data_IF_793842919919
#
_entry.id   IF_793842919919
#
_cell.length_a   1.000
_cell.length_b   1.000
_cell.length_c   1.000
_cell.angle_alpha   90.00
_cell.angle_beta   90.00
_cell.angle_gamma   90.00
#
_symmetry.space_group_name_H-M   'P 1'
#
loop_
_entity.id
_entity.type
_entity.pdbx_description
1 polymer ?
#
# COMPACT_ATOMS: atom_id res chain seq x y z
N UNK A 1 0.02 29.32 -11.12
CA UNK A 1 -1.20 28.24 -11.18
C UNK A 1 -1.52 27.80 -9.74
N UNK A 2 -3.02 27.82 -9.55
CA UNK A 2 -3.37 27.30 -8.46
C UNK A 2 -3.41 25.74 -8.66
N UNK A 3 -3.49 25.27 -7.07
CA UNK A 3 -3.76 24.05 -6.92
C UNK A 3 -4.72 23.40 -7.68
N UNK A 4 -6.22 23.84 -7.42
CA UNK A 4 -7.69 24.06 -8.55
C UNK A 4 -6.75 23.83 -9.90
N UNK A 5 -6.07 24.62 -10.41
CA UNK A 5 -5.57 24.94 -11.64
C UNK A 5 -4.94 24.05 -12.42
N UNK A 6 -4.39 23.05 -11.32
CA UNK A 6 -3.42 22.24 -11.72
C UNK A 6 -3.87 20.92 -11.91
N UNK A 7 -4.94 20.62 -11.19
CA UNK A 7 -6.28 19.34 -11.06
C UNK A 7 -7.49 19.67 -12.68
N UNK A 8 -8.08 20.73 -12.37
CA UNK A 8 -8.32 21.30 -14.26
C UNK A 8 -7.42 20.73 -15.11
N UNK A 9 -5.68 21.12 -15.50
CA UNK A 9 -5.30 21.11 -16.33
C UNK A 9 -5.30 19.61 -16.63
N UNK A 10 -4.57 18.67 -15.67
CA UNK A 10 -4.21 17.14 -15.65
C UNK A 10 -5.73 16.47 -16.31
N UNK A 11 -7.21 16.67 -15.52
CA UNK A 11 -8.22 16.45 -15.71
C UNK A 11 -8.68 16.49 -17.42
N UNK A 12 -8.41 17.31 -17.76
CA UNK A 12 -8.72 17.93 -19.17
C UNK A 12 -8.00 17.13 -20.36
N UNK A 13 -6.39 16.78 -20.09
CA UNK A 13 -5.66 15.63 -20.63
C UNK A 13 -6.57 14.50 -20.81
N UNK A 14 -6.43 13.98 -19.19
CA UNK A 14 -6.56 12.61 -19.35
C UNK A 14 -8.21 12.28 -19.57
N UNK A 15 -9.13 13.47 -19.86
CA UNK A 15 -10.48 13.47 -21.05
C UNK A 15 -10.10 13.42 -22.51
N UNK A 16 -9.10 13.80 -22.91
CA UNK A 16 -8.71 13.71 -24.22
C UNK A 16 -8.37 12.24 -24.54
N UNK A 17 -7.97 11.76 -23.53
CA UNK A 17 -7.10 10.41 -23.38
C UNK A 17 -8.45 9.20 -23.80
N UNK A 18 -8.99 9.45 -22.40
CA UNK A 18 -9.79 8.34 -22.16
C UNK A 18 -11.37 9.26 -21.82
N UNK A 19 -12.24 9.38 -23.10
CA UNK A 19 -13.38 10.31 -22.64
C UNK A 19 -14.65 10.12 -21.82
N UNK A 20 -14.33 8.09 -22.18
CA UNK A 20 -15.56 7.18 -21.54
C UNK A 20 -15.28 7.36 -20.26
N UNK A 21 -14.21 7.94 -19.74
CA UNK A 21 -14.49 7.67 -18.13
C UNK A 21 -14.40 6.26 -17.14
N UNK A 22 -13.75 5.53 -17.55
CA UNK A 22 -13.27 4.14 -17.10
C UNK A 22 -13.27 4.25 -15.58
N UNK A 23 -12.85 5.43 -15.46
CA UNK A 23 -12.59 5.02 -13.64
C UNK A 23 -14.14 5.23 -13.06
N UNK A 24 -15.01 5.93 -13.59
CA UNK A 24 -16.51 5.71 -13.48
C UNK A 24 -17.15 4.88 -12.87
N UNK A 25 -16.95 3.72 -13.65
CA UNK A 25 -17.60 2.10 -13.60
C UNK A 25 -16.80 1.16 -12.57
N UNK A 26 -15.85 1.53 -12.74
CA UNK A 26 -14.85 0.78 -11.91
C UNK A 26 -15.11 1.24 -10.26
N UNK A 27 -15.24 1.87 -10.24
CA UNK A 27 -15.80 2.22 -8.70
C UNK A 27 -17.12 1.72 -8.58
N UNK A 28 -18.63 2.58 -9.26
CA UNK A 28 -19.58 2.01 -9.84
C UNK A 28 -20.20 0.75 -9.44
N UNK A 29 -19.53 -0.24 -9.61
CA UNK A 29 -19.42 -1.58 -9.66
C UNK A 29 -19.29 -2.15 -8.61
N UNK A 30 -19.04 -1.28 -7.37
CA UNK A 30 -19.27 -1.32 -5.94
C UNK A 30 -20.34 -0.84 -4.86
N UNK A 31 -21.08 -0.38 -5.54
CA UNK A 31 -22.31 -0.27 -5.38
C UNK A 31 -22.67 1.62 -4.35
N UNK A 32 -23.42 1.82 -3.85
CA UNK A 32 -23.66 3.50 -3.81
C UNK A 32 -22.48 3.88 -2.25
N UNK A 33 -22.16 3.05 -1.56
CA UNK A 33 -21.79 3.29 -0.39
C UNK A 33 -20.33 2.29 -0.50
N UNK A 34 -19.22 2.17 -1.55
CA UNK A 34 -18.53 0.99 -1.60
C UNK A 34 -17.54 0.80 -0.04
N UNK A 35 -17.28 -0.23 0.24
CA UNK A 35 -16.04 -0.29 1.18
C UNK A 35 -14.98 0.42 1.16
N UNK A 36 -14.52 0.97 1.86
CA UNK A 36 -12.98 1.77 2.00
C UNK A 36 -11.86 0.99 1.43
N UNK A 37 -11.81 -0.44 1.83
CA UNK A 37 -11.10 -1.28 1.17
C UNK A 37 -11.19 -1.23 0.34
N UNK A 38 -12.31 -1.39 -0.75
CA UNK A 38 -12.22 -1.41 -2.25
C UNK A 38 -11.89 -0.07 -2.66
N UNK A 39 -11.92 1.09 -2.22
CA UNK A 39 -12.11 2.12 -2.55
C UNK A 39 -10.34 2.69 -2.49
N UNK A 40 -9.53 2.18 -1.32
CA UNK A 40 -8.31 2.06 -1.56
C UNK A 40 -7.27 1.26 -2.28
N UNK A 41 -7.65 -0.12 -2.23
CA UNK A 41 -7.25 -0.80 -3.77
C UNK A 41 -7.48 0.22 -5.15
N UNK A 42 -8.78 0.76 -5.50
CA UNK A 42 -8.69 1.47 -6.64
C UNK A 42 -8.47 3.51 -6.49
N UNK A 43 -7.17 3.78 -5.46
CA UNK A 43 -6.78 5.01 -5.20
C UNK A 43 -6.89 6.02 -6.67
N UNK A 44 -6.19 5.73 -7.48
CA UNK A 44 -6.58 6.53 -9.03
C UNK A 44 -7.50 6.72 -9.49
N UNK A 45 -8.78 5.67 -10.06
CA UNK A 45 -9.82 5.40 -9.89
C UNK A 45 -10.80 6.47 -9.19
N UNK A 46 -10.56 5.64 -7.49
CA UNK A 46 -11.29 6.51 -6.53
C UNK A 46 -11.26 8.52 -6.43
N UNK A 47 -10.34 8.81 -6.52
CA UNK A 47 -9.61 9.74 -6.70
C UNK A 47 -10.44 11.00 -8.29
N UNK A 48 -10.18 10.40 -9.07
CA UNK A 48 -10.95 10.42 -10.42
C UNK A 48 -12.56 10.77 -10.36
N UNK A 49 -13.04 9.55 -9.34
CA UNK A 49 -14.38 9.42 -9.80
C UNK A 49 -15.08 10.67 -8.43
N UNK A 50 -14.25 10.77 -7.32
CA UNK A 50 -14.07 12.03 -5.96
C UNK A 50 -14.41 13.68 -7.02
N UNK A 51 -13.96 14.03 -8.02
CA UNK A 51 -13.37 14.90 -9.07
C UNK A 51 -14.69 14.88 -9.71
N UNK A 52 -15.39 13.76 -9.94
CA UNK A 52 -17.08 14.01 -10.99
C UNK A 52 -17.68 13.78 -10.44
N UNK A 53 -17.60 13.25 -9.15
CA UNK A 53 -19.19 13.51 -8.12
C UNK A 53 -19.14 13.99 -7.23
N UNK A 54 -18.25 14.59 -6.22
CA UNK A 54 -17.98 15.60 -5.37
C UNK A 54 -17.66 16.75 -5.41
N UNK A 55 -16.72 16.89 -6.13
CA UNK A 55 -15.84 17.95 -6.36
C UNK A 55 -14.72 18.66 -5.57
N UNK A 56 -13.98 19.45 -5.26
CA UNK A 56 -12.85 19.46 -4.27
C UNK A 56 -13.08 20.24 -2.83
N UNK A 57 -14.79 21.20 -3.27
CA UNK A 57 -15.02 22.03 -1.77
C UNK A 57 -15.76 20.91 -1.12
N UNK A 58 -16.35 19.77 -1.54
CA UNK A 58 -17.11 19.05 -0.53
C UNK A 58 -16.10 17.50 -0.04
N UNK A 59 -14.82 17.96 -0.19
CA UNK A 59 -13.55 16.90 -0.32
C UNK A 59 -13.28 16.97 1.25
N UNK A 60 -12.96 15.65 2.51
CA UNK A 60 -12.61 16.15 3.61
C UNK A 60 -11.09 15.38 3.27
N UNK A 61 -10.35 15.55 4.04
CA UNK A 61 -8.93 15.71 4.18
C UNK A 61 -8.62 13.94 3.65
N UNK A 62 -8.92 12.70 3.60
CA UNK A 62 -9.16 11.59 2.97
C UNK A 62 -9.45 11.80 1.90
N UNK A 63 -10.63 12.29 1.60
CA UNK A 63 -10.79 12.37 -0.33
C UNK A 63 -10.12 13.23 -1.39
N UNK A 64 -9.35 14.45 -0.24
CA UNK A 64 -8.23 15.07 -0.53
C UNK A 64 -6.99 14.43 -1.23
N UNK A 65 -6.31 13.33 -0.02
CA UNK A 65 -4.94 12.69 -0.31
C UNK A 65 -5.86 11.93 -1.11
N UNK A 66 -7.09 10.59 -1.74
CA UNK A 66 -7.18 10.49 -2.71
C UNK A 66 -6.93 11.04 -3.84
N UNK A 67 -7.41 12.41 -4.22
CA UNK A 67 -7.73 13.00 -5.24
C UNK A 67 -6.47 13.16 -5.32
N UNK A 68 -5.20 13.42 -4.59
CA UNK A 68 -3.75 14.39 -4.63
C UNK A 68 -2.94 13.23 -5.19
N UNK A 69 -3.22 11.84 -4.80
CA UNK A 69 -2.61 10.71 -5.41
C UNK A 69 -3.22 10.65 -7.18
N UNK A 70 -4.16 10.76 -7.27
CA UNK A 70 -4.91 10.32 -8.58
C UNK A 70 -4.62 11.33 -9.32
N UNK A 71 -4.09 12.65 -9.42
CA UNK A 71 -3.82 13.43 -10.05
C UNK A 71 -2.37 13.75 -10.47
N UNK A 72 -1.74 13.12 -8.94
CA UNK A 72 0.07 12.95 -9.39
C UNK A 72 0.29 11.90 -10.71
N UNK A 73 -0.55 10.90 -10.21
CA UNK A 73 -0.11 10.16 -10.69
C UNK A 73 -0.53 9.94 -12.11
N UNK A 74 -1.62 10.28 -12.62
CA UNK A 74 -2.28 10.26 -13.93
C UNK A 74 -1.36 11.64 -14.53
N UNK A 75 -0.76 12.50 -14.30
CA UNK A 75 -0.38 13.42 -14.78
C UNK A 75 1.55 12.54 -15.11
N UNK A 76 1.97 12.32 -14.33
CA UNK A 76 2.98 11.20 -14.58
C UNK A 76 2.43 9.52 -15.48
N UNK A 77 1.53 9.42 -15.32
CA UNK A 77 0.98 8.51 -16.50
C UNK A 77 1.12 9.23 -18.25
N UNK A 78 0.84 10.25 -17.83
CA UNK A 78 0.37 11.08 -19.37
C UNK A 78 1.64 11.57 -19.78
N UNK A 79 2.67 12.28 -19.02
CA UNK A 79 3.82 12.84 -19.30
C UNK A 79 4.75 11.76 -20.08
N UNK A 80 4.70 10.40 -19.31
CA UNK A 80 5.75 8.93 -19.50
C UNK A 80 4.53 8.62 -21.04
N UNK A 81 3.18 8.65 -21.33
CA UNK A 81 2.53 7.97 -22.45
C UNK A 81 2.82 9.13 -23.52
N UNK A 82 2.50 10.40 -23.26
CA UNK A 82 3.18 11.33 -24.61
C UNK A 82 4.23 11.51 -25.06
N UNK A 83 5.58 10.74 -24.05
CA UNK A 83 6.70 10.77 -24.17
C UNK A 83 7.15 9.71 -25.50
N UNK A 84 6.73 8.67 -25.72
CA UNK A 84 6.56 7.49 -26.26
C UNK A 84 6.30 7.50 -27.67
N UNK A 85 7.09 6.97 -28.66
CA UNK A 85 6.49 7.01 -30.08
C UNK A 85 5.43 6.53 -30.03
N UNK A 86 4.61 6.45 -31.25
CA UNK A 86 3.29 6.44 -31.46
C UNK A 86 2.42 5.24 -31.47
N UNK A 87 3.97 4.02 -31.87
CA UNK A 87 3.69 2.53 -32.34
C UNK A 87 3.58 2.18 -30.56
N UNK A 88 4.03 2.77 -29.87
CA UNK A 88 4.37 2.38 -28.35
C UNK A 88 2.71 3.06 -27.47
N UNK A 89 2.47 4.46 -28.23
CA UNK A 89 1.33 4.68 -27.29
C UNK A 89 0.13 4.13 -27.11
N UNK A 90 -0.36 3.07 -28.61
CA UNK A 90 -1.63 1.97 -28.58
C UNK A 90 -1.11 1.32 -27.47
N UNK A 91 -0.39 0.96 -26.77
CA UNK A 91 -0.13 -0.62 -26.64
C UNK A 91 -0.40 -0.09 -24.99
N UNK A 92 0.52 0.70 -24.36
CA UNK A 92 0.41 1.56 -23.43
C UNK A 92 -1.38 2.07 -22.77
N UNK A 93 -1.63 2.49 -23.87
CA UNK A 93 -3.14 3.45 -23.48
C UNK A 93 -3.95 2.05 -22.82
N UNK A 94 -3.97 0.98 -24.03
CA UNK A 94 -4.83 -0.24 -23.55
C UNK A 94 -4.50 -1.06 -22.19
N UNK A 95 -3.21 -1.22 -21.78
CA UNK A 95 -2.69 -1.55 -20.38
C UNK A 95 -3.31 -0.45 -19.36
N UNK A 96 -2.87 0.63 -19.76
CA UNK A 96 -3.52 1.69 -18.78
C UNK A 96 -4.88 1.73 -18.38
N UNK A 97 -5.45 1.57 -19.87
CA UNK A 97 -7.27 1.37 -19.81
C UNK A 97 -8.11 0.46 -19.11
N UNK A 98 -7.35 -0.94 -19.56
CA UNK A 98 -7.72 -2.43 -18.47
C UNK A 98 -7.25 -2.00 -17.04
N UNK A 99 -6.34 -0.85 -16.70
CA UNK A 99 -5.66 -1.16 -15.69
C UNK A 99 -6.71 -0.04 -14.75
N UNK A 100 -7.57 0.81 -14.63
CA UNK A 100 -8.82 0.75 -14.34
C UNK A 100 -9.70 0.12 -13.75
N UNK A 101 -9.99 -0.94 -14.20
CA UNK A 101 -10.82 -2.05 -13.82
C UNK A 101 -10.13 -3.27 -12.62
N UNK A 102 -8.78 -3.08 -12.81
CA UNK A 102 -8.11 -4.08 -12.13
C UNK A 102 -6.95 -3.24 -10.97
N UNK A 103 -7.36 -2.94 -9.59
CA UNK A 103 -6.27 -3.01 -9.26
C UNK A 103 -5.00 -2.85 -8.53
N UNK A 104 -4.67 -4.22 -8.87
CA UNK A 104 -3.51 -4.80 -8.88
C UNK A 104 -2.71 -4.10 -9.98
N UNK A 105 -3.27 -3.70 -10.99
CA UNK A 105 -2.39 -3.71 -12.24
C UNK A 105 -2.18 -2.29 -12.27
N UNK A 106 -3.35 -1.68 -11.65
CA UNK A 106 -3.13 0.10 -11.47
C UNK A 106 -1.78 0.26 -10.18
N UNK A 107 -1.78 -0.73 -9.37
CA UNK A 107 -1.02 -0.15 -8.52
C UNK A 107 0.70 -0.36 -9.03
N UNK A 108 0.74 -1.86 -9.88
CA UNK A 108 1.58 -2.42 -10.71
C UNK A 108 2.41 -1.03 -11.44
N UNK A 109 1.51 -0.60 -12.19
CA UNK A 109 1.79 0.25 -13.12
C UNK A 109 2.24 1.89 -12.26
N UNK A 110 0.79 2.32 -11.46
CA UNK A 110 1.78 3.08 -10.72
C UNK A 110 3.36 3.11 -10.18
N UNK A 111 3.37 2.04 -9.19
CA UNK A 111 4.68 2.03 -8.67
C UNK A 111 5.55 1.47 -9.89
N UNK A 112 5.58 1.28 -11.22
CA UNK A 112 6.35 1.07 -12.27
C UNK A 112 6.71 2.93 -12.65
N UNK A 113 5.73 3.35 -12.37
CA UNK A 113 6.22 5.01 -13.02
C UNK A 113 6.83 5.82 -11.56
N UNK A 114 6.31 5.60 -10.78
CA UNK A 114 6.86 5.75 -9.02
C UNK A 114 8.40 5.73 -9.25
N UNK A 115 8.79 4.44 -9.67
CA UNK A 115 10.44 4.37 -9.93
C UNK A 115 11.19 4.84 -10.98
N UNK A 116 10.44 4.89 -11.96
CA UNK A 116 10.81 6.04 -13.71
C UNK A 116 11.25 6.95 -13.08
N UNK A 117 10.04 7.65 -12.64
CA UNK A 117 10.49 9.38 -11.93
C UNK A 117 11.08 9.77 -10.77
N UNK A 118 11.12 9.00 -9.53
CA UNK A 118 12.42 8.88 -8.65
C UNK A 118 13.56 8.80 -9.41
N UNK A 119 14.18 7.76 -10.52
CA UNK A 119 15.46 7.61 -11.10
C UNK A 119 15.62 9.04 -11.83
N UNK A 120 15.00 9.42 -12.67
CA UNK A 120 15.26 10.64 -13.71
C UNK A 120 15.54 11.72 -13.15
N UNK A 121 14.64 11.87 -11.35
CA UNK A 121 15.20 12.90 -10.66
C UNK A 121 16.07 12.59 -9.83
N UNK A 122 16.84 11.32 -9.63
CA UNK A 122 17.85 10.93 -9.04
C UNK A 122 19.44 11.55 -10.03
N UNK A 123 19.43 11.83 -11.62
CA UNK A 123 19.91 11.83 -12.19
C UNK A 123 20.11 10.75 -12.93
N UNK A 124 19.49 9.54 -12.85
CA UNK A 124 19.55 8.58 -14.05
C UNK A 124 18.91 8.88 -15.30
N UNK A 125 19.45 8.37 -16.20
CA UNK A 125 18.93 8.07 -17.81
C UNK A 125 18.17 7.00 -17.71
N UNK A 126 16.49 6.75 -17.57
CA UNK A 126 16.24 5.38 -17.67
C UNK A 126 15.47 5.10 -19.22
N UNK A 127 15.70 4.10 -19.70
CA UNK A 127 15.04 4.20 -20.68
C UNK A 127 13.99 2.49 -20.42
N UNK A 128 12.71 2.63 -20.74
CA UNK A 128 11.72 1.41 -20.66
C UNK A 128 11.84 0.87 -21.63
N UNK A 129 11.64 -1.24 -21.43
CA UNK A 129 12.04 -1.96 -22.28
C UNK A 129 10.58 -3.15 -22.27
N UNK A 130 9.16 -2.62 -21.84
CA UNK A 130 8.11 -3.10 -21.57
C UNK A 130 7.78 -3.72 -22.97
N UNK A 131 8.15 -2.92 -23.94
CA UNK A 131 7.66 -3.49 -25.36
C UNK A 131 9.12 -3.61 -26.57
N UNK A 132 10.27 -3.64 -25.94
CA UNK A 132 11.23 -4.46 -27.14
C UNK A 132 11.51 -5.55 -27.38
N UNK A 133 11.04 -5.53 -28.77
CA UNK A 133 11.13 -7.01 -29.82
C UNK A 133 12.15 -7.75 -29.44
N UNK A 134 13.06 -7.14 -29.10
CA UNK A 134 14.60 -7.83 -28.37
C UNK A 134 14.61 -9.21 -27.50
N UNK A 135 13.47 -9.48 -27.22
CA UNK A 135 13.18 -10.63 -25.99
C UNK A 135 14.02 -10.56 -24.62
N UNK A 136 14.09 -8.51 -24.45
CA UNK A 136 14.33 -8.22 -23.30
C UNK A 136 12.88 -8.05 -22.39
N UNK A 137 12.86 -8.46 -20.89
CA UNK A 137 11.63 -9.11 -20.62
C UNK A 137 11.50 -7.71 -18.98
N UNK A 138 12.45 -7.07 -18.52
CA UNK A 138 12.60 -6.48 -17.40
C UNK A 138 12.15 -5.06 -17.98
N UNK A 139 11.78 -4.25 -16.65
CA UNK A 139 10.88 -3.42 -16.59
C UNK A 139 11.65 -1.89 -17.17
N UNK A 140 12.68 -1.34 -16.89
CA UNK A 140 13.82 -0.53 -17.03
C UNK A 140 15.24 -0.89 -17.09
N UNK A 141 15.79 -0.06 -18.09
CA UNK A 141 17.26 -0.04 -18.06
C UNK A 141 17.76 1.34 -17.65
N UNK A 142 18.55 1.45 -16.32
CA UNK A 142 18.79 2.24 -15.75
C UNK A 142 20.52 2.77 -16.04
N UNK A 143 20.72 4.25 -16.11
CA UNK A 143 22.27 4.35 -16.57
C UNK A 143 22.69 5.63 -15.87
N UNK A 144 23.77 5.82 -15.19
CA UNK A 144 23.88 7.04 -14.13
C UNK A 144 25.75 6.84 -14.33
N UNK A 145 26.55 7.71 -14.98
CA UNK A 145 28.16 7.25 -15.60
C UNK A 145 28.11 6.44 -16.29
N UNK A 146 29.09 5.80 -15.86
CA UNK A 146 29.55 4.13 -16.51
C UNK A 146 28.78 3.40 -15.56
N UNK A 147 27.79 3.69 -15.05
CA UNK A 147 27.19 2.33 -14.61
C UNK A 147 25.52 2.22 -15.30
N UNK A 148 24.98 0.65 -15.26
CA UNK A 148 24.00 0.53 -16.32
C UNK A 148 23.36 -0.44 -14.85
N UNK A 149 22.20 -0.65 -14.89
CA UNK A 149 21.46 -1.75 -13.74
C UNK A 149 20.54 -1.86 -14.68
N UNK A 150 19.54 -3.27 -15.31
CA UNK A 150 18.46 -3.51 -15.25
C UNK A 150 17.68 -3.52 -14.05
N UNK A 151 15.81 -3.04 -13.76
CA UNK A 151 15.34 -3.01 -13.12
C UNK A 151 14.44 -3.93 -13.14
N UNK A 152 13.67 -4.67 -12.62
CA UNK A 152 12.50 -5.20 -12.50
C UNK A 152 11.72 -4.96 -10.61
N UNK A 153 10.89 -4.20 -11.43
CA UNK A 153 9.13 -3.63 -10.37
C UNK A 153 8.43 -4.89 -10.21
N UNK A 154 8.28 -5.07 -9.05
CA UNK A 154 6.95 -6.23 -8.17
C UNK A 154 6.32 -5.45 -7.11
N UNK A 155 5.40 -5.54 -7.27
CA UNK A 155 4.19 -5.04 -6.61
C UNK A 155 3.14 -6.20 -5.47
N UNK A 156 3.36 -6.07 -4.37
CA UNK A 156 3.22 -6.55 -3.60
C UNK A 156 1.48 -6.00 -2.90
N UNK A 157 0.53 -7.08 -3.19
CA UNK A 157 -1.00 -6.74 -2.80
C UNK A 157 -0.83 -6.82 -0.91
N UNK A 158 -1.28 -5.55 -0.47
CA UNK A 158 -1.59 -5.92 1.35
C UNK A 158 -1.74 -7.31 1.52
N UNK A 159 -2.98 -7.76 1.19
CA UNK A 159 -3.73 -9.01 1.67
C UNK A 159 -3.12 -10.22 1.70
N UNK A 160 -2.01 -10.16 0.36
CA UNK A 160 -1.90 -11.72 -0.34
C UNK A 160 -0.82 -12.30 0.81
N UNK A 161 -1.31 -13.15 1.54
CA UNK A 161 -0.25 -13.86 2.49
C UNK A 161 -0.16 -13.76 4.04
N UNK A 162 -1.07 -12.71 3.98
CA UNK A 162 -1.55 -12.27 5.27
C UNK A 162 -2.58 -13.47 6.14
N UNK A 163 -2.71 -13.47 7.27
CA UNK A 163 -3.36 -14.29 7.73
C UNK A 163 -4.73 -14.20 7.59
N UNK A 164 -5.50 -12.89 7.57
CA UNK A 164 -6.84 -12.02 6.94
C UNK A 164 -6.53 -11.41 6.04
N UNK A 165 -7.24 -11.02 5.16
CA UNK A 165 -7.39 -9.80 4.29
C UNK A 165 -7.88 -8.46 5.03
N UNK A 166 -8.05 -7.47 4.29
CA UNK A 166 -8.72 -6.35 4.96
C UNK A 166 -10.09 -6.42 4.67
N UNK A 167 -10.71 -7.27 3.52
CA UNK A 167 -12.07 -7.65 3.26
C UNK A 167 -12.61 -8.29 4.95
N UNK A 168 -11.73 -9.30 5.13
CA UNK A 168 -12.13 -10.23 6.06
C UNK A 168 -12.13 -9.83 7.49
N UNK A 169 -10.92 -8.66 7.73
CA UNK A 169 -10.65 -7.66 9.08
C UNK A 169 -11.81 -6.68 8.88
N UNK A 170 -12.53 -6.13 7.96
CA UNK A 170 -13.94 -5.55 8.22
C UNK A 170 -14.96 -6.31 8.33
N UNK A 171 -15.14 -7.59 7.75
CA UNK A 171 -16.50 -8.98 8.28
C UNK A 171 -16.09 -8.63 10.24
N UNK A 172 -14.99 -9.35 10.63
CA UNK A 172 -14.71 -9.03 12.00
C UNK A 172 -15.02 -7.90 12.61
N UNK A 173 -14.29 -6.37 12.08
CA UNK A 173 -15.12 -5.07 13.09
C UNK A 173 -16.24 -4.82 12.81
N UNK A 174 -16.91 -5.82 11.64
CA UNK A 174 -18.52 -5.13 11.52
C UNK A 174 -19.39 -6.25 12.77
N UNK A 175 -18.81 -7.68 12.75
CA UNK A 175 -19.10 -8.83 13.52
C UNK A 175 -18.96 -8.43 15.29
N UNK A 176 -18.03 -7.02 15.32
CA UNK A 176 -17.82 -7.06 16.95
C UNK A 176 -18.56 -5.42 17.34
N UNK A 177 -18.60 -4.72 16.37
CA UNK A 177 -18.82 -2.95 16.59
C UNK A 177 -20.39 -3.23 17.28
N UNK A 178 -20.61 -2.71 18.19
CA UNK A 178 -21.98 -2.35 18.57
C UNK A 178 -22.14 -3.80 19.46
N UNK A 179 -21.49 -4.34 19.57
CA UNK A 179 -22.28 -5.56 20.52
C UNK A 179 -21.18 -5.73 21.60
N UNK A 180 -20.14 -5.37 21.45
CA UNK A 180 -19.10 -4.97 22.98
C UNK A 180 -19.24 -4.55 23.48
N UNK A 181 -19.10 -4.70 25.20
CA UNK A 181 -19.51 -3.30 26.31
C UNK A 181 -18.43 -3.47 27.22
N UNK A 182 -17.25 -2.77 26.92
CA UNK A 182 -15.79 -2.01 27.46
C UNK A 182 -16.12 -1.38 28.70
N UNK A 183 -15.77 -2.22 29.59
CA UNK A 183 -15.49 -1.78 31.06
C UNK A 183 -14.28 -0.40 31.25
N UNK A 184 -14.75 0.94 31.60
CA UNK A 184 -13.95 2.01 31.88
C UNK A 184 -13.39 1.87 33.46
N UNK A 185 -11.86 1.92 33.70
CA UNK A 185 -11.88 1.74 35.17
C UNK A 185 -11.92 2.76 35.74
N UNK A 186 -11.88 4.25 34.86
CA UNK A 186 -12.23 5.40 35.49
C UNK A 186 -13.61 5.82 34.74
N UNK A 187 -13.57 6.91 35.29
CA UNK A 187 -15.51 7.62 34.62
C UNK A 187 -15.01 8.94 34.00
N UNK A 188 -13.66 9.29 33.63
CA UNK A 188 -13.60 10.16 32.52
C UNK A 188 -12.06 10.61 31.91
N UNK A 189 -12.37 10.49 30.67
CA UNK A 189 -11.21 11.06 29.76
C UNK A 189 -10.12 9.59 29.52
N UNK A 190 -10.44 8.32 29.70
CA UNK A 190 -10.19 6.88 29.22
C UNK A 190 -9.91 7.04 28.36
N UNK A 191 -8.99 6.56 27.29
CA UNK A 191 -9.12 5.51 26.37
C UNK A 191 -8.77 3.74 26.45
N UNK A 192 -9.88 3.02 25.93
CA UNK A 192 -9.16 1.91 25.97
C UNK A 192 -9.22 1.13 24.14
N UNK A 193 -7.90 0.98 24.13
CA UNK A 193 -7.54 0.25 23.06
C UNK A 193 -7.50 -1.41 22.61
N UNK A 194 -8.49 -1.81 22.45
CA UNK A 194 -8.54 -3.22 22.03
C UNK A 194 -7.95 -3.61 20.79
N UNK A 195 -6.67 -4.11 21.11
CA UNK A 195 -6.31 -4.76 19.64
C UNK A 195 -6.41 -6.57 19.82
N UNK A 196 -6.98 -6.83 18.47
CA UNK A 196 -7.44 -7.79 18.14
C UNK A 196 -6.39 -8.40 17.15
N UNK A 197 -5.46 -9.19 17.78
CA UNK A 197 -4.62 -9.98 16.77
C UNK A 197 -4.46 -11.17 15.94
N UNK A 198 -5.15 -11.40 15.08
CA UNK A 198 -5.40 -12.67 13.72
C UNK A 198 -4.41 -13.43 13.74
N UNK A 199 -3.90 -14.68 13.98
CA UNK A 199 -2.56 -15.43 13.82
C UNK A 199 -3.09 -16.45 12.63
N UNK A 200 -4.25 -16.82 12.71
CA UNK A 200 -4.56 -17.60 11.49
C UNK A 200 -5.70 -17.10 10.28
N UNK A 201 -6.43 -17.98 9.84
CA UNK A 201 -7.33 -17.52 8.77
C UNK A 201 -8.66 -18.16 9.49
N UNK A 202 -9.55 -16.97 9.55
CA UNK A 202 -10.82 -16.76 10.47
C UNK A 202 -11.49 -17.67 9.29
N UNK A 203 -12.30 -18.86 9.96
CA UNK A 203 -13.67 -19.48 9.21
C UNK A 203 -14.78 -18.74 8.39
N UNK A 204 -15.32 -19.25 7.18
CA UNK A 204 -15.97 -18.27 6.41
C UNK A 204 -17.29 -18.62 6.54
N UNK A 205 -17.42 -20.10 7.51
CA UNK A 205 -19.12 -20.32 7.97
C UNK A 205 -19.89 -19.33 9.01
N UNK A 206 -21.07 -18.90 8.77
CA UNK A 206 -21.36 -17.15 9.20
C UNK A 206 -21.45 -18.22 10.73
N UNK A 207 -21.89 -19.34 10.97
CA UNK A 207 -22.24 -19.69 12.57
C UNK A 207 -21.01 -19.79 13.00
N UNK A 208 -20.25 -20.40 12.61
CA UNK A 208 -18.90 -20.88 13.12
C UNK A 208 -18.42 -19.33 13.43
N UNK A 209 -18.46 -18.67 12.59
CA UNK A 209 -17.80 -17.00 12.70
C UNK A 209 -18.37 -15.97 13.81
N UNK A 210 -19.39 -15.93 13.85
CA UNK A 210 -20.19 -15.45 14.66
C UNK A 210 -20.10 -16.27 16.66
N UNK A 211 -19.83 -17.16 16.00
CA UNK A 211 -19.04 -17.96 17.62
C UNK A 211 -17.36 -17.34 17.77
N UNK A 212 -17.11 -17.19 17.29
CA UNK A 212 -15.50 -16.27 17.14
C UNK A 212 -16.06 -14.85 17.86
N UNK A 213 -16.68 -14.34 16.98
CA UNK A 213 -16.85 -12.76 17.26
C UNK A 213 -17.42 -12.61 18.81
N UNK A 214 -18.23 -13.49 19.17
CA UNK A 214 -18.96 -13.74 20.59
C UNK A 214 -17.89 -14.37 21.55
N UNK A 215 -16.65 -15.37 21.33
CA UNK A 215 -16.01 -15.70 21.98
C UNK A 215 -14.51 -13.80 22.12
N UNK A 216 -14.13 -13.47 21.19
CA UNK A 216 -13.75 -12.24 21.15
C UNK A 216 -14.33 -11.20 22.35
N UNK A 217 -15.68 -11.18 22.15
CA UNK A 217 -16.49 -9.85 22.76
C UNK A 217 -16.09 -10.73 24.14
N UNK A 218 -16.70 -11.86 24.68
CA UNK A 218 -16.55 -12.66 25.97
C UNK A 218 -15.30 -12.01 26.58
N UNK A 219 -14.16 -12.48 25.54
CA UNK A 219 -12.35 -11.43 26.37
C UNK A 219 -12.28 -10.25 25.91
N UNK A 220 -13.22 -9.24 25.51
CA UNK A 220 -13.18 -7.54 25.53
C UNK A 220 -13.74 -7.23 26.27
N UNK A 221 -15.09 -8.06 27.15
CA UNK A 221 -15.81 -7.70 28.18
C UNK A 221 -15.25 -8.32 29.93
N UNK A 222 -14.31 -9.28 29.58
CA UNK A 222 -13.98 -9.81 31.05
C UNK A 222 -12.54 -8.42 31.61
N UNK A 223 -12.38 -7.84 30.41
CA UNK A 223 -11.71 -7.04 30.47
C UNK A 223 -9.78 -7.54 30.50
N UNK A 224 -9.85 -8.73 30.46
CA UNK A 224 -8.64 -9.85 30.41
C UNK A 224 -8.19 -9.53 29.00
N UNK A 225 -6.70 -9.82 28.71
CA UNK A 225 -6.02 -9.97 27.78
C UNK A 225 -6.24 -11.44 27.69
N UNK A 226 -5.78 -12.33 26.50
CA UNK A 226 -6.51 -13.15 25.76
C UNK A 226 -5.19 -13.80 25.14
N UNK A 227 -4.51 -14.69 25.04
CA UNK A 227 -3.70 -15.51 23.88
C UNK A 227 -4.54 -17.05 23.43
N UNK A 228 -4.57 -16.91 22.66
CA UNK A 228 -5.05 -18.55 21.72
C UNK A 228 -4.17 -18.62 20.33
N UNK A 229 -4.64 -19.43 19.69
CA UNK A 229 -3.65 -20.25 19.08
C UNK A 229 -4.13 -19.40 17.47
N UNK A 230 -5.43 -19.40 17.59
CA UNK A 230 -6.34 -18.60 16.16
C UNK A 230 -5.95 -16.71 16.34
N UNK A 231 -5.80 -16.49 17.61
CA UNK A 231 -6.26 -14.86 17.76
C UNK A 231 -5.37 -14.74 19.24
N UNK A 232 -5.64 -13.29 19.23
CA UNK A 232 -5.28 -12.99 20.61
C UNK A 232 -5.54 -11.53 21.04
N UNK A 233 -6.12 -11.29 22.36
CA UNK A 233 -6.63 -9.71 22.17
C UNK A 233 -5.67 -9.20 23.51
N UNK A 234 -5.85 -8.24 23.19
CA UNK A 234 -4.96 -7.14 24.06
C UNK A 234 -5.54 -6.07 24.41
N UNK A 235 -6.17 -5.64 25.65
CA UNK A 235 -6.47 -4.29 26.35
C UNK A 235 -5.96 -3.13 26.84
N UNK A 236 -5.27 -2.33 25.98
CA UNK A 236 -4.49 -1.09 26.83
C UNK A 236 -5.32 -0.30 27.08
N UNK A 237 -4.90 0.34 28.13
CA UNK A 237 -5.95 1.51 28.69
C UNK A 237 -4.93 2.28 28.82
N UNK A 238 -5.33 4.23 27.95
CA UNK A 238 -4.40 5.24 28.04
C UNK A 238 -5.23 6.50 29.24
N UNK A 239 -4.85 7.07 30.41
CA UNK A 239 -5.94 7.67 31.24
C UNK A 239 -5.79 9.15 31.03
N UNK A 240 -6.72 10.18 30.99
CA UNK A 240 -6.57 11.21 31.26
C UNK A 240 -5.75 11.73 30.00
N UNK A 241 -6.17 11.52 28.91
CA UNK A 241 -6.41 11.65 27.25
C UNK A 241 -6.72 13.22 27.27
N UNK A 242 -5.87 14.13 27.28
CA UNK A 242 -5.81 15.32 26.43
C UNK A 242 -6.84 14.93 24.81
N UNK A 243 -8.22 15.90 24.37
CA UNK A 243 -8.54 16.17 22.96
C UNK A 243 -8.95 14.54 22.97
N UNK A 244 -9.63 13.62 23.84
CA UNK A 244 -9.28 12.39 23.16
C UNK A 244 -10.97 12.14 22.12
N UNK A 245 -11.49 13.50 22.29
CA UNK A 245 -12.39 13.99 21.11
C UNK A 245 -12.21 14.21 19.77
N UNK A 246 -11.18 15.30 19.76
CA UNK A 246 -10.69 15.95 18.55
C UNK A 246 -9.60 15.52 17.93
N UNK A 247 -8.98 13.73 18.02
CA UNK A 247 -8.15 13.24 17.86
C UNK A 247 -7.41 11.86 18.07
N UNK A 248 -8.02 10.47 18.86
CA UNK A 248 -7.32 9.53 19.24
C UNK A 248 -6.19 9.26 18.25
N UNK A 249 -5.87 9.77 17.10
CA UNK A 249 -4.95 9.58 16.19
C UNK A 249 -3.25 10.03 16.35
N UNK A 250 -3.59 10.51 17.19
CA UNK A 250 -2.26 11.99 17.98
C UNK A 250 -1.85 10.86 18.95
N UNK A 251 -2.63 10.03 19.45
CA UNK A 251 -2.61 9.30 21.14
C UNK A 251 -1.92 8.01 20.53
N UNK A 252 -2.28 7.42 19.20
CA UNK A 252 -2.33 6.44 18.80
C UNK A 252 -0.78 5.59 18.16
N UNK A 253 0.23 6.14 18.37
CA UNK A 253 1.61 5.63 18.03
C UNK A 253 2.11 4.06 18.35
N UNK A 254 0.73 3.39 19.16
CA UNK A 254 1.36 1.73 19.38
C UNK A 254 1.37 1.00 18.61
N UNK A 255 2.96 0.84 18.47
CA UNK A 255 3.71 -0.41 17.68
C UNK A 255 2.66 -1.51 18.01
N UNK A 256 2.35 -2.12 16.81
CA UNK A 256 1.45 -3.61 16.35
C UNK A 256 2.82 -4.53 15.94
N UNK A 257 2.97 -5.43 16.65
CA UNK A 257 3.87 -6.37 16.83
C UNK A 257 3.65 -7.02 14.93
N UNK A 258 1.92 -6.94 14.82
CA UNK A 258 1.34 -7.67 13.24
C UNK A 258 1.33 -6.12 12.31
N UNK A 259 0.86 -6.51 11.33
CA UNK A 259 0.16 -5.55 10.13
C UNK A 259 -1.20 -5.29 10.58
N UNK A 260 -1.66 -3.98 11.19
CA UNK A 260 -2.83 -3.17 10.85
C UNK A 260 -3.52 -3.46 9.80
N UNK A 261 -4.83 -3.48 10.40
CA UNK A 261 -5.76 -3.63 8.99
C UNK A 261 -7.10 -3.18 8.79
N UNK A 262 -7.19 -2.63 10.25
CA UNK A 262 -8.58 -1.56 10.84
C UNK A 262 -7.78 -1.12 12.07
N UNK A 263 -8.22 0.25 12.26
CA UNK A 263 -8.32 0.80 13.37
C UNK A 263 -9.12 2.50 13.29
N UNK A 264 -10.38 1.60 14.54
CA UNK A 264 -11.35 2.53 14.61
C UNK A 264 -11.51 3.05 15.73
N UNK A 265 -11.91 4.70 15.76
CA UNK A 265 -12.46 5.09 17.45
C UNK A 265 -13.57 5.26 17.26
N UNK A 266 -15.01 3.95 17.86
CA UNK A 266 -16.10 4.67 18.01
C UNK A 266 -16.53 5.82 18.52
N UNK A 267 -17.31 6.46 18.14
CA UNK A 267 -18.21 7.69 18.59
C UNK A 267 -18.75 7.72 19.79
N UNK A 268 -18.03 8.16 21.11
CA UNK A 268 -18.26 8.77 22.29
C UNK A 268 -18.96 7.42 22.93
N UNK A 269 -18.54 6.99 23.53
CA UNK A 269 -19.18 6.58 25.36
C UNK A 269 -19.23 7.95 26.10
N UNK A 270 -20.26 7.54 27.15
CA UNK A 270 -20.79 8.07 28.12
C UNK A 270 -19.49 8.64 28.87
N UNK A 271 -19.62 9.99 28.86
CA UNK A 271 -18.19 10.74 30.38
C UNK A 271 -16.77 10.41 29.34
N UNK A 272 -16.95 11.44 27.96
CA UNK A 272 -15.51 11.67 27.52
C UNK A 272 -14.80 10.20 27.38
N UNK A 273 -15.04 8.60 27.76
CA UNK A 273 -13.88 7.89 27.44
C UNK A 273 -14.59 7.33 26.19
N UNK A 274 -13.07 7.40 25.41
CA UNK A 274 -13.52 6.33 24.17
C UNK A 274 -12.36 4.75 24.46
N UNK A 275 -13.24 3.96 23.35
CA UNK A 275 -12.75 2.64 23.09
C UNK A 275 -12.09 2.88 21.71
N UNK A 276 -11.03 2.29 21.03
CA UNK A 276 -10.12 1.77 20.21
C UNK A 276 -10.10 0.94 19.40
N UNK A 277 -10.76 0.25 18.23
CA UNK A 277 -10.72 -1.41 17.94
C UNK A 277 -9.77 -1.33 17.26
N UNK A 278 -8.97 -2.21 17.02
CA UNK A 278 -7.39 -2.39 16.22
C UNK A 278 -7.54 -4.21 15.81
N UNK A 279 -7.62 -3.88 14.42
CA UNK A 279 -7.45 -5.29 14.08
C UNK A 279 -6.43 -5.60 13.57
N UNK A 280 -5.35 -6.82 13.98
CA UNK A 280 -3.63 -6.25 13.02
C UNK A 280 -4.01 -7.96 12.95
N UNK A 281 -3.02 -8.52 11.84
CA UNK A 281 -2.78 -9.83 11.23
C UNK A 281 -1.36 -10.46 11.17
N UNK A 282 -0.77 -11.32 11.12
CA UNK A 282 0.19 -11.67 10.84
C UNK A 282 0.97 -11.72 9.47
N UNK A 283 2.16 -12.12 8.91
CA UNK A 283 2.54 -12.56 7.82
C UNK A 283 2.64 -14.35 7.74
N UNK A 284 1.77 -14.57 6.87
CA UNK A 284 2.22 -16.27 6.76
C UNK A 284 3.43 -16.92 6.92
N UNK A 285 3.55 -18.46 6.65
CA UNK A 285 4.53 -19.22 5.59
C UNK A 285 4.34 -19.16 4.47
N UNK A 286 3.55 -19.22 3.63
CA UNK A 286 2.63 -19.00 2.54
C UNK A 286 3.35 -17.65 1.38
N UNK A 287 3.44 -16.53 2.67
CA UNK A 287 3.31 -14.84 2.60
C UNK A 287 5.12 -14.86 1.75
N UNK A 288 6.16 -15.74 2.42
CA UNK A 288 7.18 -15.52 2.62
C UNK A 288 8.14 -16.56 1.33
N UNK A 289 7.20 -17.63 1.23
CA UNK A 289 7.18 -18.33 0.24
C UNK A 289 7.15 -17.71 -1.59
N UNK A 290 6.09 -17.17 -1.68
CA UNK A 290 5.35 -16.43 -2.70
C UNK A 290 6.50 -15.31 -2.80
N UNK A 291 6.88 -14.23 -1.98
CA UNK A 291 7.74 -13.02 -2.27
C UNK A 291 9.09 -13.86 -2.78
N UNK A 292 9.66 -14.67 -1.70
CA UNK A 292 10.91 -15.00 -2.52
C UNK A 292 10.79 -16.00 -3.90
N UNK A 293 9.90 -16.50 -4.23
CA UNK A 293 9.41 -17.33 -5.45
C UNK A 293 9.50 -15.83 -6.52
N UNK A 294 8.98 -15.51 -6.05
CA UNK A 294 8.36 -14.42 -7.35
C UNK A 294 9.72 -13.22 -7.84
N UNK A 295 10.53 -12.98 -6.40
CA UNK A 295 11.67 -12.32 -6.92
C UNK A 295 12.36 -13.32 -7.36
N UNK A 296 12.80 -14.50 -6.99
CA UNK A 296 14.11 -15.77 -8.39
C UNK A 296 13.25 -15.84 -9.45
N UNK A 297 11.82 -15.64 -9.60
CA UNK A 297 11.47 -15.81 -10.93
C UNK A 297 11.76 -14.58 -11.75
N UNK A 298 11.39 -13.45 -11.63
CA UNK A 298 11.85 -12.24 -11.68
C UNK A 298 13.32 -12.50 -12.03
N UNK A 299 14.43 -12.45 -10.65
CA UNK A 299 16.13 -12.31 -11.35
C UNK A 299 16.13 -13.14 -12.64
N UNK A 300 15.27 -14.50 -12.39
CA UNK A 300 15.70 -15.56 -12.93
C UNK A 300 15.30 -15.42 -14.98
N UNK A 301 14.33 -15.08 -14.88
CA UNK A 301 13.46 -15.62 -15.84
C UNK A 301 13.47 -13.82 -17.28
N UNK A 302 13.59 -12.59 -16.26
CA UNK A 302 13.23 -11.09 -16.29
C UNK A 302 14.56 -10.54 -16.55
N UNK A 303 15.89 -10.60 -15.99
CA UNK A 303 16.92 -9.85 -15.71
C UNK A 303 17.93 -10.98 -16.39
N UNK A 304 18.51 -10.45 -17.23
CA UNK A 304 20.02 -11.06 -17.71
C UNK A 304 21.33 -11.38 -17.15
N UNK A 305 21.93 -12.05 -17.20
CA UNK A 305 23.26 -12.62 -16.48
C UNK A 305 24.31 -12.03 -17.03
N UNK A 306 23.88 -11.54 -17.60
CA UNK A 306 25.47 -10.37 -18.29
C UNK A 306 25.63 -8.82 -18.18
N UNK A 307 24.76 -8.83 -17.27
CA UNK A 307 24.28 -7.33 -16.84
C UNK A 307 24.41 -7.43 -15.35
N UNK A 308 24.41 -6.23 -14.47
CA UNK A 308 23.95 -6.34 -12.87
C UNK A 308 22.27 -5.93 -13.58
N UNK A 309 21.84 -6.42 -12.41
CA UNK A 309 19.66 -6.66 -12.30
C UNK A 309 19.74 -6.14 -10.59
N UNK A 310 18.86 -5.45 -10.67
CA UNK A 310 18.43 -4.67 -9.03
C UNK A 310 16.59 -5.02 -9.51
N UNK A 311 15.63 -5.71 -8.17
CA UNK A 311 14.73 -5.57 -8.36
C UNK A 311 14.04 -5.01 -7.00
N UNK A 312 13.13 -3.58 -7.34
CA UNK A 312 12.59 -3.17 -6.47
C UNK A 312 10.99 -3.43 -6.01
N UNK A 313 10.88 -3.78 -4.99
CA UNK A 313 9.94 -4.50 -4.59
C UNK A 313 8.99 -3.59 -3.82
N UNK A 314 7.86 -3.10 -4.25
CA UNK A 314 6.62 -2.42 -3.51
C UNK A 314 5.65 -3.12 -2.22
N UNK A 315 5.94 -2.96 -1.39
CA UNK A 315 4.72 -3.51 -0.43
C UNK A 315 4.11 -2.07 0.11
N UNK A 316 2.55 -2.24 -0.27
CA UNK A 316 1.45 -1.05 -0.52
C UNK A 316 1.22 -0.32 0.56
N UNK A 317 1.99 -0.87 1.55
CA UNK A 317 1.66 -0.75 3.07
C UNK A 317 3.12 -0.24 3.63
N UNK A 318 2.99 0.53 4.61
CA UNK A 318 4.16 0.88 5.76
C UNK A 318 4.47 -0.36 7.15
N UNK A 319 3.12 -0.40 7.27
CA UNK A 319 3.11 -1.56 8.37
C UNK A 319 3.29 -2.65 7.68
N UNK A 320 3.13 -3.05 6.64
CA UNK A 320 3.28 -4.46 6.04
C UNK A 320 5.03 -4.40 6.02
N UNK A 321 5.42 -3.45 4.87
CA UNK A 321 6.72 -3.24 5.08
C UNK A 321 7.92 -3.20 6.52
N UNK A 322 7.24 -2.73 7.41
CA UNK A 322 7.50 -2.74 9.07
C UNK A 322 7.48 -4.13 9.50
N UNK A 323 6.52 -4.71 9.35
CA UNK A 323 6.34 -5.91 10.01
C UNK A 323 7.31 -7.00 9.20
N UNK A 324 7.61 -7.02 7.50
CA UNK A 324 8.55 -7.48 6.91
C UNK A 324 9.88 -7.57 7.59
N UNK A 325 10.26 -6.33 7.68
CA UNK A 325 11.74 -5.55 8.11
C UNK A 325 11.63 -5.99 9.65
N UNK A 326 11.26 -6.26 10.40
CA UNK A 326 11.34 -6.89 11.92
C UNK A 326 11.34 -8.45 11.92
N UNK A 327 10.72 -9.05 10.74
CA UNK A 327 10.93 -10.68 10.53
C UNK A 327 12.02 -11.30 10.36
N UNK A 328 12.62 -12.49 11.51
CA UNK A 328 13.88 -12.60 11.24
C UNK A 328 14.09 -13.64 9.61
N UNK A 329 12.94 -13.93 9.06
CA UNK A 329 12.61 -14.65 8.25
C UNK A 329 13.53 -14.23 7.15
N UNK A 330 13.38 -12.38 7.30
CA UNK A 330 13.28 -11.49 5.94
C UNK A 330 15.30 -12.22 5.45
N UNK A 331 15.88 -12.12 6.72
CA UNK A 331 17.27 -12.18 5.88
C UNK A 331 17.79 -13.38 5.29
N UNK A 332 17.04 -14.69 5.33
CA UNK A 332 17.24 -15.80 4.64
C UNK A 332 16.48 -15.49 3.53
N UNK A 333 15.63 -14.66 3.39
CA UNK A 333 14.98 -14.69 1.94
C UNK A 333 15.81 -13.95 0.74
N UNK A 334 16.14 -12.95 1.94
CA UNK A 334 17.25 -12.11 0.93
C UNK A 334 18.16 -12.86 0.44
N UNK A 335 18.97 -13.62 1.10
CA UNK A 335 20.29 -14.17 1.00
C UNK A 335 19.95 -15.50 -0.30
N UNK A 336 18.31 -15.79 -0.19
CA UNK A 336 18.42 -17.16 -1.05
C UNK A 336 18.40 -16.34 -2.53
N UNK A 337 17.84 -15.16 -2.80
CA UNK A 337 17.30 -14.54 -3.80
C UNK A 337 18.82 -13.99 -4.60
N UNK A 338 19.45 -13.36 -3.32
CA UNK A 338 21.12 -12.87 -3.71
C UNK A 338 22.18 -14.31 -4.46
N UNK A 339 21.74 -15.50 -4.37
CA UNK A 339 22.19 -16.50 -4.63
C UNK A 339 22.13 -16.56 -5.88
N UNK A 340 21.79 -15.44 -6.97
CA UNK A 340 21.43 -15.00 -8.59
C UNK A 340 22.77 -14.11 -8.62
N UNK A 341 24.12 -14.06 -9.06
CA UNK A 341 25.18 -13.76 -8.41
C UNK A 341 25.29 -12.28 -9.86
N UNK A 342 24.38 -12.04 -10.61
CA UNK A 342 23.99 -10.73 -11.04
C UNK A 342 22.83 -10.09 -10.77
N UNK A 343 22.14 -10.41 -9.15
CA UNK A 343 21.39 -9.49 -8.87
C UNK A 343 22.68 -8.48 -7.96
N UNK A 344 22.56 -7.39 -8.10
CA UNK A 344 23.60 -6.52 -7.24
C UNK A 344 22.60 -5.54 -6.15
N UNK A 345 21.22 -5.78 -6.16
CA UNK A 345 20.19 -4.79 -4.72
C UNK A 345 18.94 -5.75 -4.81
N UNK A 346 18.72 -5.38 -3.86
CA UNK A 346 17.11 -5.56 -3.41
C UNK A 346 16.53 -4.28 -2.53
N UNK A 347 15.73 -3.69 -3.09
CA UNK A 347 14.94 -2.22 -3.02
C UNK A 347 13.69 -3.17 -2.28
N UNK A 348 13.50 -2.17 -1.33
CA UNK A 348 12.17 -2.37 -0.84
C UNK A 348 11.61 -1.05 -0.46
N UNK A 349 10.63 -0.88 -1.13
CA UNK A 349 9.52 0.95 -1.31
C UNK A 349 8.23 0.68 -0.81
N UNK A 350 8.06 1.32 -0.06
CA UNK A 350 6.69 1.53 0.54
C UNK A 350 6.22 3.35 1.05
N UNK A 351 4.79 3.46 0.95
CA UNK A 351 4.63 5.25 1.19
C UNK A 351 4.80 5.84 0.26
N UNK A 352 4.27 5.19 -1.04
CA UNK A 352 4.36 5.82 -2.73
C UNK A 352 3.34 6.71 -2.68
N UNK A 353 2.19 7.03 -1.38
CA UNK A 353 1.62 8.02 -1.46
C UNK A 353 1.52 9.37 -1.62
N UNK A 354 0.64 10.44 -2.02
CA UNK A 354 0.96 11.63 -2.37
C UNK A 354 0.07 12.96 -1.33
N UNK A 355 1.25 13.10 -0.89
CA UNK A 355 0.28 14.86 0.29
C UNK A 355 0.67 15.97 -0.22
N UNK A 356 -0.59 16.77 -0.09
CA UNK A 356 -0.66 17.57 -0.57
C UNK A 356 -0.15 18.68 0.38
N UNK A 357 0.14 19.84 -0.30
CA UNK A 357 1.02 20.85 0.89
C UNK A 357 0.48 22.34 -0.48
N UNK A 358 0.87 23.67 0.47
CA UNK A 358 -0.11 25.09 0.54
C UNK A 358 1.07 25.41 -0.35
N UNK A 359 2.10 24.97 -0.88
CA UNK A 359 3.35 25.66 -1.48
C UNK A 359 3.24 25.02 -2.69
N UNK A 360 3.65 25.38 -3.99
CA UNK A 360 4.43 25.03 -4.96
C UNK A 360 5.41 23.83 -5.02
N UNK A 361 5.47 22.55 -5.25
CA UNK A 361 4.95 22.03 -6.06
C UNK A 361 3.45 21.35 -5.53
N UNK A 362 2.78 21.81 -4.29
CA UNK A 362 1.80 21.77 -3.87
C UNK A 362 1.00 19.94 -3.42
N UNK A 363 2.07 19.55 -3.98
CA UNK A 363 1.94 17.81 -3.76
C UNK A 363 3.59 17.37 -3.78
N UNK A 364 3.87 16.52 -2.77
CA UNK A 364 5.15 15.77 -1.80
C UNK A 364 4.85 14.53 -1.91
N UNK A 365 5.74 13.69 -2.22
CA UNK A 365 6.09 12.16 -2.01
C UNK A 365 7.16 11.85 -0.81
N UNK A 366 6.40 11.00 -0.03
CA UNK A 366 7.80 11.08 1.01
C UNK A 366 8.24 9.05 1.40
N UNK A 367 8.00 8.79 0.36
CA UNK A 367 8.52 7.00 0.55
C UNK A 367 9.72 6.49 1.29
N UNK A 368 9.03 5.31 1.99
CA UNK A 368 9.93 4.79 2.70
C UNK A 368 10.65 3.65 1.59
N UNK A 369 11.98 4.02 1.60
CA UNK A 369 12.97 3.20 1.08
C UNK A 369 14.02 2.00 1.73
N UNK A 370 14.64 1.15 1.60
CA UNK A 370 15.34 0.24 2.28
C UNK A 370 15.90 -0.46 1.20
N UNK A 371 17.38 -0.52 0.78
CA UNK A 371 17.76 -1.41 -0.01
C UNK A 371 18.81 -2.45 1.18
N UNK A 372 19.03 -3.65 0.28
CA UNK A 372 20.17 -4.56 0.56
C UNK A 372 21.07 -4.97 -0.89
N UNK A 373 22.21 -4.51 -0.35
CA UNK A 373 23.64 -4.99 -1.74
C UNK A 373 23.72 -6.38 -1.55
N UNK A 374 24.04 -7.31 -2.77
CA UNK A 374 24.39 -8.52 -3.19
C UNK A 374 26.31 -8.18 -2.92
N UNK A 375 26.26 -8.44 -1.96
CA UNK A 375 28.30 -8.49 -1.58
C UNK A 375 28.58 -9.58 -2.51
N UNK A 376 27.97 -10.55 -3.31
CA UNK A 376 28.17 -12.03 -3.75
C UNK A 376 27.95 -11.83 -5.10
N UNK A 377 27.47 -10.60 -5.59
CA UNK A 377 27.00 -10.28 -6.93
C UNK A 377 28.93 -10.63 -8.09
N UNK A 378 28.41 -10.96 -8.82
CA UNK A 378 29.83 -10.81 -10.12
C UNK A 378 29.84 -9.50 -10.48
N UNK A 379 29.08 -8.32 -10.21
CA UNK A 379 29.32 -7.19 -10.46
C UNK A 379 29.63 -5.92 -9.38
N UNK A 380 30.78 -5.23 -9.33
CA UNK A 380 31.21 -4.59 -8.38
C UNK A 380 29.71 -3.31 -7.99
N UNK A 381 29.37 -3.43 -7.54
CA UNK A 381 28.61 -2.58 -6.71
C UNK A 381 27.99 -1.80 -5.31
N UNK A 382 28.82 -0.97 -5.60
CA UNK A 382 28.89 -0.30 -3.72
C UNK A 382 27.59 0.75 -3.78
N UNK A 383 27.13 1.51 -4.53
CA UNK A 383 26.46 3.01 -4.58
C UNK A 383 24.94 2.47 -4.50
N UNK A 384 24.10 2.21 -3.73
CA UNK A 384 22.81 2.16 -4.01
C UNK A 384 21.53 2.95 -5.03
N UNK A 385 20.61 2.33 -5.51
CA UNK A 385 20.29 3.11 -6.87
C UNK A 385 19.52 4.44 -6.41
N UNK A 386 18.78 4.03 -5.26
CA UNK A 386 17.84 4.95 -4.90
C UNK A 386 18.52 5.95 -3.48
N UNK A 387 19.67 6.25 -4.00
CA UNK A 387 20.86 7.56 -3.19
C UNK A 387 21.19 8.34 -4.32
N UNK A 388 20.87 9.66 -3.39
CA UNK A 388 21.27 10.93 -4.47
C UNK A 388 23.02 10.87 -4.93
#
# INVERSE_FOLDING_TARGET
MSRVKMYEAIYDRIMKAFPEKPWMSSILKHGANPPIHKLGESLISYGLYLWDSKGLDACDEYDRNALADAFFYIAKLLEFYEALDESKQRAYKARFEAAFHASNDMRALSFEIFVYYTLVNYGWRVVCKDDDELGETYDYLASRNDKQVQLECKSFSLDKGLAITAGEARKLEEGLSGRCSVRYDKARRELCVVTVNVLEKLPQDPVIFSKICDDIIGHIESGEDYRGEEYTVKITRYNDVQDINSGAESILPLRSDGVELICNVPLSGDDESRTCLRITTVGTNAFWREFEKVCKDAAKSQLTKDQAGALVVHASNIESMSAMLRDKRLDAKIKNIFNQSHIVELIFVSNTGVYEQDKYPYVYLAPFVKSYINERSDFKWTKKIFET
#
